data_IF_833428229458
#
_entry.id   IF_833428229458
#
_cell.length_a   1.000
_cell.length_b   1.000
_cell.length_c   1.000
_cell.angle_alpha   90.00
_cell.angle_beta   90.00
_cell.angle_gamma   90.00
#
_symmetry.space_group_name_H-M   'P 1'
#
loop_
_entity.id
_entity.type
_entity.pdbx_description
1 polymer ?
#
# COMPACT_ATOMS: atom_id res chain seq x y z
N UNK A 1 10.67 -29.85 0.43
CA UNK A 1 8.83 -29.92 0.08
C UNK A 1 8.54 -28.97 -0.24
N UNK A 2 8.22 -28.92 -1.67
CA UNK A 2 7.62 -27.95 -2.32
C UNK A 2 6.32 -27.48 -1.59
N UNK A 3 5.72 -26.64 -1.29
CA UNK A 3 4.77 -26.24 -0.55
C UNK A 3 4.03 -25.21 -1.19
N UNK A 4 4.30 -25.37 -2.95
CA UNK A 4 3.42 -24.70 -3.77
C UNK A 4 2.23 -25.38 -3.75
N UNK A 5 1.35 -25.03 -3.10
CA UNK A 5 0.09 -25.42 -2.80
C UNK A 5 -1.12 -24.44 -4.43
N UNK A 6 -1.01 -25.80 -5.45
CA UNK A 6 -1.86 -25.41 -6.17
C UNK A 6 -3.70 -25.81 -5.49
N UNK A 7 -3.76 -24.78 -4.96
CA UNK A 7 -4.74 -24.72 -4.18
C UNK A 7 -6.02 -24.58 -4.52
N UNK A 8 -7.01 -25.25 -4.48
CA UNK A 8 -8.59 -24.96 -5.05
C UNK A 8 -8.72 -23.57 -4.35
N UNK A 9 -9.10 -22.72 -5.17
CA UNK A 9 -9.78 -21.11 -4.83
C UNK A 9 -11.05 -21.37 -4.29
N UNK A 10 -11.36 -21.60 -2.98
CA UNK A 10 -12.60 -21.17 -2.78
C UNK A 10 -12.41 -19.82 -2.37
N UNK A 11 -12.66 -18.96 -3.60
CA UNK A 11 -13.56 -17.43 -3.32
C UNK A 11 -14.51 -17.14 -2.20
N UNK A 12 -14.07 -16.25 -1.24
CA UNK A 12 -14.96 -15.96 -0.66
C UNK A 12 -15.46 -15.03 -1.04
N UNK A 13 -15.28 -14.16 -2.30
CA UNK A 13 -15.96 -12.59 -2.29
C UNK A 13 -15.67 -12.67 -4.02
N UNK A 14 -16.07 -12.74 -4.53
CA UNK A 14 -16.03 -12.32 -5.88
C UNK A 14 -16.42 -10.44 -6.30
N UNK A 15 -15.42 -10.36 -7.46
CA UNK A 15 -15.41 -9.00 -7.93
C UNK A 15 -15.40 -7.72 -7.15
N UNK A 16 -14.24 -8.11 -6.45
CA UNK A 16 -13.42 -7.28 -5.29
C UNK A 16 -12.63 -6.21 -5.96
N UNK A 17 -13.02 -4.95 -5.80
CA UNK A 17 -12.39 -3.59 -5.95
C UNK A 17 -11.93 -3.24 -4.61
N UNK A 18 -11.16 -2.52 -4.69
CA UNK A 18 -10.26 -1.19 -3.78
C UNK A 18 -9.65 -0.07 -4.35
N UNK A 19 -11.10 0.88 -3.66
CA UNK A 19 -10.22 2.10 -4.37
C UNK A 19 -9.85 2.76 -2.83
N UNK A 20 -8.99 3.66 -2.85
CA UNK A 20 -8.07 4.75 -1.98
C UNK A 20 -8.27 6.10 -2.48
N UNK A 21 -9.12 6.95 -1.63
CA UNK A 21 -9.28 8.02 -1.70
C UNK A 21 -8.35 9.12 -0.99
N UNK A 22 -7.04 9.74 -0.93
CA UNK A 22 -6.33 10.46 -0.04
C UNK A 22 -7.19 11.92 0.10
N UNK A 23 -7.05 12.46 1.07
CA UNK A 23 -7.13 13.74 1.76
C UNK A 23 -6.08 14.74 1.09
N UNK A 24 -7.13 15.67 -0.19
CA UNK A 24 -6.44 16.72 -0.64
C UNK A 24 -5.52 17.78 0.26
N UNK A 25 -6.31 17.93 0.85
CA UNK A 25 -5.62 18.93 2.29
C UNK A 25 -4.46 18.20 2.88
N UNK A 26 -4.06 17.16 3.01
CA UNK A 26 -3.17 16.36 3.74
C UNK A 26 -1.91 16.31 3.32
N UNK A 27 -2.23 15.55 2.06
CA UNK A 27 -1.73 14.27 1.00
C UNK A 27 -1.36 15.07 -0.36
N UNK A 28 -0.46 15.40 -0.79
CA UNK A 28 -0.36 16.49 -2.04
C UNK A 28 0.37 15.46 -3.12
N UNK A 29 0.90 14.28 -2.75
CA UNK A 29 1.43 13.19 -3.84
C UNK A 29 1.36 11.74 -3.28
N UNK A 30 0.98 10.67 -3.88
CA UNK A 30 1.13 9.81 -3.62
C UNK A 30 1.57 8.76 -4.61
N UNK A 31 2.05 7.52 -4.30
CA UNK A 31 2.10 6.37 -5.19
C UNK A 31 2.22 5.08 -4.76
N UNK A 32 1.64 3.66 -5.41
CA UNK A 32 1.47 3.03 -4.68
C UNK A 32 2.62 1.75 -5.44
N UNK A 33 3.40 1.06 -4.39
CA UNK A 33 4.40 0.37 -4.23
C UNK A 33 4.02 -1.20 -4.61
N UNK A 34 4.65 -1.30 -5.70
CA UNK A 34 5.08 -2.83 -6.30
C UNK A 34 3.84 -2.83 -6.87
N UNK A 35 2.70 -2.43 -7.17
CA UNK A 35 1.33 -3.08 -8.29
C UNK A 35 1.16 -1.44 -9.00
N UNK A 36 2.66 -0.94 -9.74
CA UNK A 36 1.95 0.25 -10.22
C UNK A 36 1.56 -0.10 -11.63
N UNK A 37 1.90 -1.30 -11.97
CA UNK A 37 0.59 -1.76 -13.53
C UNK A 37 -0.62 -2.05 -13.25
N UNK A 38 -1.41 -1.62 -11.76
CA UNK A 38 -2.63 -2.21 -11.63
C UNK A 38 -3.55 -1.89 -10.87
N UNK A 39 -3.04 -0.28 -10.89
CA UNK A 39 -3.88 1.10 -10.28
C UNK A 39 -5.02 1.37 -11.51
N UNK A 40 -6.49 0.49 -11.10
CA UNK A 40 -7.86 1.18 -11.62
C UNK A 40 -7.61 2.96 -11.35
N UNK A 41 -8.46 3.24 -12.37
CA UNK A 41 -9.14 4.63 -12.80
C UNK A 41 -10.17 4.68 -11.89
N UNK A 42 -10.43 6.10 -11.19
CA UNK A 42 -11.47 6.14 -10.48
C UNK A 42 -12.49 6.27 -10.96
N UNK A 43 -12.59 5.99 -12.18
CA UNK A 43 -13.64 6.18 -13.36
C UNK A 43 -14.19 4.91 -13.75
N UNK A 44 -13.40 3.72 -13.60
CA UNK A 44 -13.60 2.29 -13.45
C UNK A 44 -14.05 1.79 -12.43
N UNK A 45 -13.88 2.04 -11.15
CA UNK A 45 -14.38 1.58 -9.43
C UNK A 45 -15.96 1.20 -9.49
N UNK A 46 -16.48 2.28 -10.24
CA UNK A 46 -18.08 1.93 -10.45
C UNK A 46 -18.71 1.24 -11.23
N UNK A 47 -17.95 0.95 -12.41
CA UNK A 47 -18.45 -0.22 -13.57
C UNK A 47 -17.84 -1.66 -13.55
N UNK A 48 -19.18 -2.32 -12.92
CA UNK A 48 -19.00 -4.02 -12.49
C UNK A 48 -18.70 -4.50 -13.85
N UNK A 49 -18.51 -4.02 -15.20
CA UNK A 49 -17.89 -4.81 -15.61
C UNK A 49 -16.35 -4.79 -16.27
N UNK A 50 -15.72 -4.17 -15.34
CA UNK A 50 -14.06 -3.85 -15.17
C UNK A 50 -13.33 -5.26 -14.52
N UNK A 51 -12.31 -5.60 -15.20
CA UNK A 51 -11.29 -6.32 -13.84
C UNK A 51 -11.54 -6.43 -12.87
N UNK A 52 -11.61 -7.76 -12.15
CA UNK A 52 -11.75 -7.60 -10.87
C UNK A 52 -11.30 -8.85 -9.53
N UNK A 53 -10.88 -8.92 -8.39
CA UNK A 53 -9.92 -9.94 -8.05
C UNK A 53 -10.90 -10.61 -7.45
N UNK A 54 -10.49 -11.73 -7.11
CA UNK A 54 -11.08 -12.90 -6.08
C UNK A 54 -10.07 -12.93 -4.69
N UNK A 55 -10.66 -12.69 -3.61
CA UNK A 55 -10.46 -13.00 -2.13
C UNK A 55 -10.45 -14.54 -1.79
N UNK A 56 -9.48 -15.04 -1.83
CA UNK A 56 -10.28 -16.74 -1.21
C UNK A 56 -9.85 -16.87 0.11
N UNK A 57 -10.42 -17.97 1.11
CA UNK A 57 -10.40 -17.53 2.16
C UNK A 57 -8.53 -17.88 2.99
N UNK A 58 -8.46 -17.04 4.16
CA UNK A 58 -7.62 -16.67 4.60
C UNK A 58 -6.52 -15.89 4.09
N UNK A 59 -7.01 -15.60 2.87
CA UNK A 59 -5.86 -14.15 1.87
C UNK A 59 -5.85 -12.91 3.05
N UNK A 60 -4.42 -12.65 2.85
CA UNK A 60 -4.52 -11.14 3.00
C UNK A 60 -3.92 -10.51 1.67
N UNK A 61 -4.22 -9.26 1.93
CA UNK A 61 -3.81 -8.42 0.70
C UNK A 61 -3.39 -7.11 1.36
N UNK A 62 -2.11 -7.00 0.88
CA UNK A 62 -1.58 -5.75 1.24
C UNK A 62 -0.69 -4.99 0.76
N UNK A 63 -1.56 -3.56 0.52
CA UNK A 63 -1.21 -2.90 -0.32
C UNK A 63 -0.07 -1.39 0.37
N UNK A 64 1.20 -0.91 -0.27
CA UNK A 64 1.60 -0.06 0.45
C UNK A 64 1.96 1.10 -0.17
N UNK A 65 1.28 2.15 -0.07
CA UNK A 65 1.25 3.54 -0.49
C UNK A 65 2.47 4.69 0.08
N UNK A 66 3.16 5.08 -0.46
CA UNK A 66 4.18 6.46 -0.50
C UNK A 66 3.43 7.52 -0.42
N UNK A 67 3.51 8.57 0.36
CA UNK A 67 2.46 9.93 0.65
C UNK A 67 3.95 10.56 0.72
N UNK A 68 3.82 11.94 -0.05
CA UNK A 68 3.80 13.40 0.11
C UNK A 68 3.02 14.42 0.86
N UNK A 69 3.55 14.30 1.99
CA UNK A 69 2.36 15.22 2.52
C UNK A 69 2.71 17.12 1.83
N UNK A 70 1.07 17.27 2.01
CA UNK A 70 0.99 18.80 1.06
C UNK A 70 1.91 19.98 1.98
N UNK A 71 2.42 20.97 1.34
CA UNK A 71 3.84 21.63 1.79
C UNK A 71 5.00 21.14 1.74
N UNK A 72 5.25 19.58 1.45
CA UNK A 72 6.77 19.21 1.44
C UNK A 72 7.36 19.02 0.14
N UNK A 73 8.72 19.24 0.89
CA UNK A 73 9.66 19.27 -0.73
C UNK A 73 9.41 17.79 -1.54
N UNK A 74 9.65 17.97 -2.74
CA UNK A 74 9.20 16.97 -3.51
C UNK A 74 7.94 16.56 -4.31
N UNK A 75 6.85 17.65 -4.19
CA UNK A 75 5.88 17.26 -5.12
C UNK A 75 5.84 17.13 -6.59
N UNK A 76 5.18 16.85 -7.44
CA UNK A 76 5.21 16.56 -9.05
C UNK A 76 5.01 18.13 -8.89
N UNK A 77 5.48 19.12 -9.40
CA UNK A 77 4.73 20.40 -9.90
C UNK A 77 4.61 20.20 -11.58
N UNK A 78 3.37 20.05 -11.21
CA UNK A 78 2.07 19.98 -12.78
C UNK A 78 1.99 21.18 -12.81
N UNK A 79 1.93 21.62 -14.17
CA UNK A 79 1.93 23.44 -14.78
C UNK A 79 0.42 23.58 -14.54
N UNK A 80 -0.15 24.65 -13.54
CA UNK A 80 -1.11 24.78 -13.17
C UNK A 80 -2.05 24.89 -14.90
N UNK A 81 -3.32 24.37 -14.65
CA UNK A 81 -3.81 23.73 -15.94
C UNK A 81 -4.67 25.61 -16.52
N UNK A 82 -4.34 25.89 -17.40
CA UNK A 82 -4.70 27.09 -17.96
C UNK A 82 -6.48 27.25 -18.19
N UNK A 83 -7.00 26.32 -17.96
CA UNK A 83 -8.68 26.25 -17.99
C UNK A 83 -9.33 25.52 -16.62
N UNK A 84 -8.81 25.21 -16.04
CA UNK A 84 -9.08 24.78 -14.80
C UNK A 84 -8.79 25.51 -13.53
N UNK A 85 -10.18 26.38 -13.00
CA UNK A 85 -10.04 26.36 -11.74
C UNK A 85 -9.83 25.70 -10.69
N UNK A 86 -8.29 25.51 -10.58
CA UNK A 86 -8.61 24.93 -9.05
C UNK A 86 -9.03 25.40 -7.51
N UNK A 87 -10.20 25.29 -7.64
CA UNK A 87 -10.77 25.30 -6.35
C UNK A 87 -9.71 25.69 -4.97
N UNK A 88 -9.20 26.48 -5.02
CA UNK A 88 -8.61 26.73 -3.51
C UNK A 88 -9.62 26.04 -2.96
N UNK A 89 -8.93 24.93 -1.66
CA UNK A 89 -9.69 24.19 -0.74
C UNK A 89 -10.85 25.21 -0.14
N UNK A 90 -12.30 25.12 -0.07
CA UNK A 90 -12.60 26.54 0.91
C UNK A 90 -12.56 25.79 2.23
N UNK A 91 -11.96 26.97 3.10
CA UNK A 91 -11.77 26.66 4.56
C UNK A 91 -12.47 26.37 5.11
N UNK A 92 -13.81 25.51 5.27
CA UNK A 92 -14.62 24.78 5.99
C UNK A 92 -14.09 23.56 5.61
N UNK A 93 -13.98 22.92 4.44
CA UNK A 93 -13.39 21.37 3.92
C UNK A 93 -12.12 21.29 5.14
N UNK A 94 -11.37 22.52 5.79
CA UNK A 94 -10.13 21.85 6.39
C UNK A 94 -10.48 21.58 7.89
N UNK A 95 -11.52 21.91 8.21
CA UNK A 95 -12.13 21.25 9.77
C UNK A 95 -12.71 20.18 9.88
N UNK A 96 -13.39 19.72 9.04
CA UNK A 96 -14.32 18.98 9.16
C UNK A 96 -13.63 17.62 8.94
N UNK A 97 -12.64 17.45 8.01
CA UNK A 97 -11.83 16.11 7.81
C UNK A 97 -10.19 16.39 8.37
N UNK A 98 -10.24 17.39 9.48
CA UNK A 98 -8.39 17.48 9.51
C UNK A 98 -7.77 16.35 10.37
N UNK A 99 -8.24 15.50 10.41
CA UNK A 99 -7.83 14.81 11.14
C UNK A 99 -7.72 13.29 10.23
N UNK A 100 -8.31 13.08 8.94
CA UNK A 100 -8.33 12.18 7.96
C UNK A 100 -7.51 12.40 7.29
N UNK A 101 -6.98 10.95 6.98
CA UNK A 101 -5.40 10.97 5.84
C UNK A 101 -6.07 10.69 4.45
N UNK A 102 -6.97 9.37 4.88
CA UNK A 102 -7.23 8.80 3.08
C UNK A 102 -8.34 7.84 3.93
N UNK A 103 -9.62 7.63 2.82
CA UNK A 103 -10.79 6.93 3.26
C UNK A 103 -10.31 5.57 1.99
N UNK A 104 -10.55 4.41 2.29
CA UNK A 104 -10.14 3.16 1.74
C UNK A 104 -11.91 2.59 1.62
N UNK A 105 -12.15 2.21 0.35
CA UNK A 105 -13.49 2.08 -0.09
C UNK A 105 -12.85 0.13 -0.76
N UNK A 106 -13.99 -0.64 0.27
CA UNK A 106 -14.09 -2.33 -0.34
C UNK A 106 -15.29 -2.58 -0.86
N UNK A 107 -15.46 -2.60 -2.38
CA UNK A 107 -16.51 -3.33 -3.02
C UNK A 107 -16.52 -4.78 -3.20
N UNK A 108 -17.10 -5.77 -2.83
CA UNK A 108 -17.30 -6.78 -3.08
C UNK A 108 -18.62 -7.83 -2.79
N UNK A 109 -18.68 -8.74 -3.99
CA UNK A 109 -20.07 -9.34 -3.92
C UNK A 109 -19.50 -10.87 -3.02
N UNK A 110 -20.67 -10.99 -1.94
CA UNK A 110 -20.64 -12.34 -1.13
C UNK A 110 -21.03 -13.55 -2.09
N UNK A 111 -20.26 -14.68 -1.75
CA UNK A 111 -20.81 -15.82 -2.37
C UNK A 111 -22.00 -15.68 -2.44
N UNK A 112 -23.10 -16.08 -3.51
CA UNK A 112 -24.24 -16.77 -3.72
C UNK A 112 -24.89 -15.19 -3.54
N UNK A 113 -24.56 -14.43 -3.82
CA UNK A 113 -25.61 -12.62 -4.43
C UNK A 113 -24.91 -12.19 -5.46
N UNK A 114 -25.31 -11.82 -6.19
CA UNK A 114 -25.28 -11.33 -7.03
C UNK A 114 -25.40 -9.15 -7.08
N UNK A 115 -25.33 -9.08 -5.86
CA UNK A 115 -25.64 -7.52 -5.06
C UNK A 115 -24.27 -7.33 -4.75
N UNK A 116 -23.56 -6.10 -4.85
CA UNK A 116 -22.33 -5.21 -4.18
C UNK A 116 -22.64 -4.56 -2.84
N UNK A 117 -21.55 -5.31 -2.02
CA UNK A 117 -21.21 -4.79 -0.84
C UNK A 117 -20.32 -3.61 -0.62
N UNK A 118 -20.56 -2.52 -0.20
CA UNK A 118 -19.78 -1.76 -0.50
C UNK A 118 -19.24 -1.71 1.26
N UNK A 119 -17.85 -1.00 1.77
CA UNK A 119 -17.29 -0.92 2.97
C UNK A 119 -16.31 0.08 2.70
N UNK A 120 -16.74 1.23 3.82
CA UNK A 120 -15.54 1.92 3.90
C UNK A 120 -15.11 2.19 5.06
N UNK A 121 -13.81 2.49 5.37
CA UNK A 121 -12.97 2.51 6.37
C UNK A 121 -12.26 4.35 6.88
N UNK A 122 -12.25 5.09 7.25
CA UNK A 122 -11.49 6.32 7.65
C UNK A 122 -9.89 5.80 7.96
N UNK A 123 -9.22 5.92 7.77
CA UNK A 123 -7.70 6.24 8.31
C UNK A 123 -7.50 7.74 9.04
N UNK A 124 -7.44 7.62 9.88
CA UNK A 124 -7.01 9.04 10.54
C UNK A 124 -5.37 9.31 10.43
N UNK A 125 -4.88 10.97 10.36
CA UNK A 125 -3.55 11.42 10.35
C UNK A 125 -2.83 11.29 11.85
N UNK A 126 -2.95 9.59 11.89
CA UNK A 126 -2.36 9.34 13.28
C UNK A 126 -0.50 8.99 12.86
N UNK A 127 0.36 10.35 13.15
CA UNK A 127 2.04 10.35 13.28
C UNK A 127 2.27 9.29 14.37
N UNK A 128 2.38 7.92 13.84
CA UNK A 128 3.03 6.40 14.88
C UNK A 128 4.35 6.61 14.35
N UNK A 129 5.47 6.36 15.24
CA UNK A 129 6.94 5.85 15.17
C UNK A 129 6.29 4.35 14.39
N UNK A 130 7.67 4.29 13.27
CA UNK A 130 7.87 3.11 12.77
C UNK A 130 8.16 2.16 13.44
N UNK A 131 8.98 2.01 14.84
CA UNK A 131 8.88 1.17 15.65
C UNK A 131 7.57 0.78 16.82
N UNK A 132 6.75 1.48 16.55
CA UNK A 132 5.17 1.17 17.30
C UNK A 132 4.26 0.91 16.00
N UNK A 133 4.61 0.83 15.28
CA UNK A 133 3.73 0.24 14.34
C UNK A 133 3.62 -1.59 14.06
N UNK A 134 2.42 -2.22 13.46
CA UNK A 134 2.61 -3.45 13.65
C UNK A 134 3.83 -4.29 13.39
N UNK A 135 3.76 -5.55 13.73
CA UNK A 135 4.82 -6.52 13.04
C UNK A 135 4.87 -6.54 11.45
N UNK A 136 3.65 -6.52 10.94
CA UNK A 136 3.19 -7.03 9.35
C UNK A 136 3.56 -5.77 8.71
N UNK A 137 3.26 -4.23 9.26
CA UNK A 137 4.14 -3.43 8.41
C UNK A 137 5.07 -2.95 8.20
N UNK A 138 5.96 -3.14 9.60
CA UNK A 138 7.25 -3.28 9.17
C UNK A 138 8.43 -4.34 8.41
N UNK A 139 7.35 -5.53 8.49
CA UNK A 139 7.58 -6.68 7.69
C UNK A 139 7.47 -6.47 6.20
N UNK A 140 6.39 -5.77 5.83
CA UNK A 140 5.81 -5.05 4.50
C UNK A 140 6.72 -4.21 4.03
N UNK A 141 6.89 -3.51 4.72
CA UNK A 141 8.09 -2.14 4.31
C UNK A 141 9.27 -2.60 4.20
N UNK A 142 10.09 -3.52 4.74
CA UNK A 142 11.16 -3.72 4.61
C UNK A 142 11.75 -4.63 2.99
N UNK A 143 10.62 -5.78 3.29
CA UNK A 143 10.07 -6.17 1.72
C UNK A 143 9.79 -5.66 0.33
N UNK A 144 9.50 -4.18 0.65
CA UNK A 144 9.33 -3.61 -0.91
C UNK A 144 10.39 -2.48 -0.87
N UNK A 145 10.91 -2.08 0.78
CA UNK A 145 12.59 -1.79 0.27
C UNK A 145 13.09 -2.21 0.01
N UNK A 146 13.46 -4.04 0.03
CA UNK A 146 14.40 -4.83 -0.35
C UNK A 146 14.65 -4.90 -1.84
N UNK A 147 12.86 -5.09 -2.48
CA UNK A 147 13.04 -4.86 -3.74
C UNK A 147 13.32 -3.43 -4.74
N UNK A 148 13.04 -2.40 -3.89
CA UNK A 148 13.46 -1.25 -4.55
C UNK A 148 14.98 -1.13 -4.67
N UNK A 149 15.85 -1.68 -3.48
CA UNK A 149 17.35 -1.56 -3.93
C UNK A 149 17.69 -3.02 -4.55
N UNK A 150 16.91 -3.61 -4.92
CA UNK A 150 17.75 -4.94 -6.25
C UNK A 150 17.39 -4.43 -7.46
N UNK A 151 15.91 -3.56 -7.83
CA UNK A 151 15.59 -3.50 -9.05
C UNK A 151 16.45 -1.70 -9.31
N UNK A 152 17.64 -1.33 -8.41
CA UNK A 152 17.85 -0.06 -8.84
C UNK A 152 16.96 1.15 -9.26
N UNK A 153 15.77 0.84 -7.97
CA UNK A 153 14.69 2.28 -8.36
C UNK A 153 15.07 3.76 -7.94
N UNK A 154 14.59 4.42 -9.15
CA UNK A 154 15.08 6.04 -8.85
C UNK A 154 14.26 6.42 -7.72
N UNK A 155 13.39 5.56 -6.43
CA UNK A 155 12.69 5.77 -5.66
C UNK A 155 13.21 4.92 -4.64
N UNK A 156 14.32 4.23 -4.59
CA UNK A 156 14.88 3.69 -3.53
C UNK A 156 15.57 5.06 -2.79
N UNK A 157 15.85 5.96 -3.10
CA UNK A 157 16.35 7.24 -2.20
C UNK A 157 16.09 7.24 -0.85
N UNK A 158 17.50 7.71 -0.01
CA UNK A 158 17.40 7.17 1.36
C UNK A 158 16.96 5.86 1.84
N UNK A 159 16.73 4.96 1.12
CA UNK A 159 16.73 3.40 1.59
C UNK A 159 18.28 2.77 2.00
N UNK A 160 18.28 2.23 2.54
CA UNK A 160 19.69 1.59 2.97
C UNK A 160 19.61 0.11 3.42
N UNK A 161 20.37 -0.90 3.08
CA UNK A 161 20.53 -2.35 3.62
C UNK A 161 20.19 -2.57 4.87
N UNK A 162 20.95 -1.93 5.90
CA UNK A 162 21.05 -1.49 7.48
C UNK A 162 19.50 -1.44 7.79
N UNK A 163 18.65 -0.60 7.01
CA UNK A 163 17.59 -0.18 7.94
C UNK A 163 16.52 -0.88 7.34
N UNK A 164 16.48 -1.68 6.37
CA UNK A 164 15.73 -3.02 5.57
C UNK A 164 15.98 -4.00 6.69
N UNK A 165 17.19 -4.19 7.03
CA UNK A 165 17.57 -5.70 8.61
C UNK A 165 16.75 -4.88 9.07
N UNK A 166 17.13 -3.35 9.97
CA UNK A 166 16.73 -3.44 11.11
C UNK A 166 15.15 -3.38 11.45
N UNK A 167 14.37 -3.04 9.95
CA UNK A 167 12.80 -3.29 10.12
C UNK A 167 12.77 -4.74 10.01
N UNK A 168 13.16 -5.87 9.45
CA UNK A 168 12.95 -7.08 9.47
C UNK A 168 12.87 -8.02 10.71
N UNK A 169 14.47 -7.43 11.22
CA UNK A 169 14.71 -8.20 12.93
C UNK A 169 13.69 -7.62 13.66
N UNK A 170 13.38 -6.07 13.77
CA UNK A 170 12.41 -5.66 14.86
C UNK A 170 10.71 -6.05 14.30
N UNK A 171 10.74 -7.04 13.27
CA UNK A 171 9.47 -7.54 12.45
C UNK A 171 9.49 -8.99 12.54
N UNK A 172 10.45 -9.22 12.66
CA UNK A 172 10.12 -11.25 13.15
C UNK A 172 9.19 -11.95 13.43
N UNK A 173 8.93 -11.57 14.79
CA UNK A 173 7.51 -11.75 15.57
C UNK A 173 8.07 -13.39 15.78
N UNK A 174 6.72 -14.23 16.26
CA UNK A 174 6.82 -15.49 16.69
C UNK A 174 7.37 -16.26 15.41
N UNK A 175 7.69 -16.55 13.69
CA UNK A 175 7.90 -16.94 13.01
C UNK A 175 7.94 -18.00 12.57
N UNK A 176 6.64 -18.86 13.23
CA UNK A 176 6.27 -20.53 13.81
C UNK A 176 6.82 -21.11 12.09
N UNK A 177 6.84 -20.79 10.72
CA UNK A 177 7.25 -21.49 9.84
C UNK A 177 8.82 -21.03 9.21
N UNK A 178 9.03 -20.03 10.09
CA UNK A 178 10.64 -19.55 9.74
C UNK A 178 10.46 -18.63 8.25
N UNK A 179 9.36 -17.92 7.92
CA UNK A 179 9.52 -17.23 6.44
C UNK A 179 10.50 -15.86 7.01
N UNK A 180 10.25 -15.08 7.87
CA UNK A 180 10.80 -14.07 7.72
C UNK A 180 11.77 -13.63 8.73
N UNK A 181 12.80 -15.45 9.12
CA UNK A 181 13.86 -15.46 9.47
C UNK A 181 14.61 -15.66 7.90
N UNK A 182 14.36 -16.73 6.99
CA UNK A 182 14.57 -16.72 6.13
C UNK A 182 15.22 -15.26 4.91
N UNK A 183 13.59 -14.83 5.29
CA UNK A 183 13.95 -13.12 4.19
C UNK A 183 15.29 -12.52 5.04
N UNK A 184 15.37 -12.30 6.20
CA UNK A 184 16.39 -11.89 6.85
C UNK A 184 17.86 -12.17 6.14
N UNK A 185 18.10 -13.28 6.73
CA UNK A 185 19.50 -13.77 5.80
C UNK A 185 19.05 -13.87 4.36
N UNK A 186 18.52 -13.67 3.54
CA UNK A 186 18.38 -12.91 2.18
C UNK A 186 18.88 -11.50 1.97
N UNK A 187 18.23 -10.88 2.67
CA UNK A 187 18.70 -9.17 2.34
C UNK A 187 20.55 -9.48 2.91
N UNK A 188 20.58 -9.64 4.17
CA UNK A 188 22.09 -10.01 4.78
C UNK A 188 22.87 -10.88 3.71
N UNK A 189 22.46 -11.78 2.72
CA UNK A 189 23.39 -12.25 1.24
C UNK A 189 23.39 -11.43 0.56
N UNK A 190 22.38 -10.78 0.06
CA UNK A 190 22.55 -9.87 -0.59
C UNK A 190 23.09 -8.36 -0.73
N UNK A 191 23.54 -7.64 1.10
CA UNK A 191 23.93 -6.82 1.54
C UNK A 191 25.46 -6.93 0.54
N UNK A 192 25.97 -8.55 1.49
CA UNK A 192 27.50 -8.81 1.40
C UNK A 192 27.59 -8.75 -0.03
N UNK A 193 26.58 -9.38 -0.96
CA UNK A 193 27.24 -9.76 -2.27
C UNK A 193 27.08 -7.93 -2.92
N UNK A 194 26.63 -7.19 -3.04
CA UNK A 194 26.59 -5.41 -3.27
C UNK A 194 27.19 -4.79 -2.94
N UNK A 195 27.84 -5.16 -1.61
CA UNK A 195 29.44 -4.83 -1.24
C UNK A 195 30.82 -4.74 -1.75
N UNK A 196 30.52 -5.30 -2.89
CA UNK A 196 32.06 -5.96 -3.52
C UNK A 196 31.81 -4.88 -4.88
#
# INVERSE_FOLDING_TARGET
>A
MVKEMSGTLFALASDVKIQVEFNPAKVGAYRLIGYENRALADEDFNDDKKDAGEIGVGHRVTALYEIIPVGAAGQPTVDPLKYQKTKKNDSDSKTQYANELMTVKLRYKPLQTSESVLLSTVVKDNKLALEETGNDFRFAASVAGFGMLLSDSEHADGVTWSQILTLAKGAKGTDEEGYRAEFIRLVETAEILTEK
#
